data_IF_659326125660
#
_entry.id   IF_659326125660
#
_cell.length_a   1.000
_cell.length_b   1.000
_cell.length_c   1.000
_cell.angle_alpha   90.00
_cell.angle_beta   90.00
_cell.angle_gamma   90.00
#
_symmetry.space_group_name_H-M   'P 1'
#
loop_
_entity.id
_entity.type
_entity.pdbx_description
1 polymer ?
#
# COMPACT_ATOMS: atom_id res chain seq x y z
N UNK A 1 -18.99 -13.94 7.34
CA UNK A 1 -17.91 -13.74 5.62
C UNK A 1 -16.57 -13.85 5.91
N UNK A 2 -15.54 -14.46 4.45
CA UNK A 2 -14.20 -15.09 5.17
C UNK A 2 -13.61 -13.60 4.87
N UNK A 3 -13.94 -12.40 4.22
CA UNK A 3 -12.98 -11.48 4.59
C UNK A 3 -13.52 -10.56 5.83
N UNK A 4 -14.19 -10.75 6.68
CA UNK A 4 -14.42 -10.05 7.59
C UNK A 4 -13.03 -10.06 9.12
N UNK A 5 -12.81 -11.40 8.49
CA UNK A 5 -11.64 -12.29 9.75
C UNK A 5 -10.41 -12.28 8.77
N UNK A 6 -9.56 -11.04 8.63
CA UNK A 6 -8.35 -11.20 7.47
C UNK A 6 -7.69 -12.34 8.10
N UNK A 7 -7.04 -12.49 9.29
CA UNK A 7 -6.33 -13.54 9.65
C UNK A 7 -6.77 -14.92 9.06
N UNK A 8 -7.85 -15.53 9.27
CA UNK A 8 -8.31 -16.44 8.96
C UNK A 8 -8.18 -16.84 7.90
N UNK A 9 -8.88 -15.50 6.71
CA UNK A 9 -8.90 -15.99 5.32
C UNK A 9 -7.40 -15.95 4.94
N UNK A 10 -6.62 -15.65 5.55
CA UNK A 10 -4.89 -15.69 4.83
C UNK A 10 -4.72 -17.17 4.98
N UNK A 11 -5.32 -17.54 6.22
CA UNK A 11 -4.63 -19.20 6.80
C UNK A 11 -5.27 -19.93 5.64
N UNK A 12 -6.59 -19.51 5.38
CA UNK A 12 -6.82 -20.63 4.24
C UNK A 12 -6.76 -20.41 3.14
N UNK A 13 -6.04 -19.36 2.45
CA UNK A 13 -5.57 -18.74 1.25
C UNK A 13 -4.27 -19.57 1.13
N UNK A 14 -3.34 -19.62 2.36
CA UNK A 14 -1.61 -20.20 2.43
C UNK A 14 -2.57 -21.94 2.10
N UNK A 15 -3.36 -22.44 2.91
CA UNK A 15 -3.58 -23.49 2.76
C UNK A 15 -3.73 -24.20 1.46
N UNK A 16 -4.15 -23.29 0.55
CA UNK A 16 -4.76 -23.34 -0.40
C UNK A 16 -4.32 -22.58 -1.70
N UNK A 17 -2.83 -23.03 -2.12
CA UNK A 17 -2.16 -22.59 -2.87
C UNK A 17 -2.78 -22.16 -4.58
N UNK A 18 -3.49 -22.89 -5.17
CA UNK A 18 -3.80 -22.37 -6.47
C UNK A 18 -5.11 -21.49 -6.04
N UNK A 19 -5.83 -21.34 -5.04
CA UNK A 19 -7.20 -20.01 -4.72
C UNK A 19 -6.03 -19.10 -4.31
N UNK A 20 -4.96 -18.64 -3.53
CA UNK A 20 -4.09 -17.84 -3.73
C UNK A 20 -3.39 -17.15 -4.64
N UNK A 21 -3.04 -18.39 -5.87
CA UNK A 21 -2.38 -17.75 -7.18
C UNK A 21 -3.61 -16.88 -8.10
N UNK A 22 -4.90 -17.90 -7.61
CA UNK A 22 -6.03 -16.87 -8.46
C UNK A 22 -6.02 -15.81 -7.84
N UNK A 23 -6.19 -15.53 -6.44
CA UNK A 23 -6.29 -14.41 -5.69
C UNK A 23 -5.44 -13.54 -6.32
N UNK A 24 -3.41 -13.66 -6.45
CA UNK A 24 -3.31 -12.76 -6.67
C UNK A 24 -2.87 -12.60 -8.42
N UNK A 25 -3.31 -13.07 -8.85
CA UNK A 25 -3.51 -12.42 -10.77
C UNK A 25 -4.73 -11.81 -11.12
N UNK A 26 -5.72 -12.51 -10.24
CA UNK A 26 -7.22 -11.31 -10.21
C UNK A 26 -7.00 -10.00 -9.83
N UNK A 27 -6.24 -9.90 -9.14
CA UNK A 27 -6.22 -8.75 -8.50
C UNK A 27 -5.16 -7.80 -9.31
N UNK A 28 -4.29 -7.94 -9.92
CA UNK A 28 -3.02 -7.62 -10.78
C UNK A 28 -3.80 -6.70 -11.61
N UNK A 29 -4.83 -6.97 -12.42
CA UNK A 29 -5.42 -5.97 -13.37
C UNK A 29 -5.49 -4.82 -12.97
N UNK A 30 -5.32 -3.44 -13.71
CA UNK A 30 -5.76 -2.51 -13.37
C UNK A 30 -7.01 -1.65 -13.12
N UNK A 31 -8.26 -2.63 -13.87
CA UNK A 31 -9.61 -2.07 -13.20
C UNK A 31 -10.21 -2.78 -12.38
N UNK A 32 -9.49 -3.93 -12.10
CA UNK A 32 -10.22 -4.67 -10.98
C UNK A 32 -9.27 -3.96 -9.41
N UNK A 33 -8.05 -3.87 -9.70
CA UNK A 33 -7.60 -3.37 -8.42
C UNK A 33 -8.00 -1.81 -8.13
N UNK A 34 -8.36 -0.97 -9.31
CA UNK A 34 -9.03 0.21 -8.43
C UNK A 34 -10.70 0.24 -8.41
N UNK A 35 -11.13 -0.74 -8.79
CA UNK A 35 -12.47 -0.88 -8.36
C UNK A 35 -12.64 -1.90 -6.76
N UNK A 36 -11.31 -2.77 -6.61
CA UNK A 36 -11.39 -3.20 -5.42
C UNK A 36 -11.27 -2.17 -4.06
N UNK A 37 -10.01 -1.56 -4.71
CA UNK A 37 -9.66 -0.43 -3.91
C UNK A 37 -10.26 0.77 -3.55
N UNK A 38 -11.68 0.61 -4.01
CA UNK A 38 -12.86 1.89 -4.33
C UNK A 38 -13.23 1.18 -3.62
N UNK A 39 -14.23 -0.03 -3.58
CA UNK A 39 -14.52 -0.69 -2.48
C UNK A 39 -14.10 -0.55 -1.44
N UNK A 40 -13.22 -0.93 -1.05
CA UNK A 40 -12.60 -0.82 0.48
C UNK A 40 -12.26 0.45 0.64
N UNK A 41 -12.12 1.60 0.13
CA UNK A 41 -11.91 3.04 0.83
C UNK A 41 -13.53 3.06 1.22
N UNK A 42 -14.83 2.84 0.45
CA UNK A 42 -15.62 2.85 0.71
C UNK A 42 -16.12 2.35 2.26
N UNK A 43 -16.10 1.15 2.73
CA UNK A 43 -15.94 0.44 3.85
C UNK A 43 -14.66 1.10 4.93
N UNK A 44 -14.08 0.96 4.62
CA UNK A 44 -13.02 1.52 5.89
C UNK A 44 -12.68 3.07 5.92
N UNK A 45 -12.58 4.00 4.61
CA UNK A 45 -11.93 5.20 4.58
C UNK A 45 -12.46 5.87 5.71
N UNK A 46 -13.81 5.90 6.25
CA UNK A 46 -14.17 6.55 7.41
C UNK A 46 -13.23 6.26 8.93
N UNK A 47 -12.53 5.57 8.57
CA UNK A 47 -12.02 5.18 9.97
C UNK A 47 -10.22 5.54 10.04
N UNK A 48 -9.54 5.47 8.74
CA UNK A 48 -9.07 6.13 7.95
C UNK A 48 -9.29 7.65 8.26
N UNK A 49 -9.66 8.48 8.09
CA UNK A 49 -10.38 9.35 8.09
C UNK A 49 -10.04 10.22 9.49
N UNK A 50 -10.84 9.26 10.29
CA UNK A 50 -10.82 9.95 11.92
C UNK A 50 -9.45 9.46 12.74
N UNK A 51 -8.37 8.37 12.30
CA UNK A 51 -7.40 7.96 12.78
C UNK A 51 -6.37 9.41 12.16
N UNK A 52 -6.59 9.49 11.23
CA UNK A 52 -5.64 10.94 10.52
C UNK A 52 -6.19 12.09 11.29
N UNK A 53 -7.19 12.57 11.41
CA UNK A 53 -7.50 13.90 12.43
C UNK A 53 -7.60 13.44 14.08
N UNK A 54 -7.24 12.15 14.39
CA UNK A 54 -7.22 12.00 15.95
C UNK A 54 -5.50 12.15 16.35
N UNK A 55 -4.61 11.08 15.19
CA UNK A 55 -2.84 11.22 15.69
C UNK A 55 -2.84 12.26 14.86
N UNK A 56 -3.21 13.25 14.06
CA UNK A 56 -2.40 14.48 12.70
C UNK A 56 -0.92 13.79 12.80
N UNK A 57 -0.67 12.86 12.18
CA UNK A 57 0.58 12.84 11.69
C UNK A 57 1.63 13.93 10.88
N UNK A 58 2.94 13.77 11.31
CA UNK A 58 3.81 14.46 10.55
C UNK A 58 4.19 13.41 9.18
N UNK A 59 4.19 12.29 9.54
CA UNK A 59 4.53 11.43 8.33
C UNK A 59 3.92 10.17 8.58
N UNK A 60 3.65 9.43 7.47
CA UNK A 60 2.85 8.10 7.25
C UNK A 60 4.00 6.98 6.33
N UNK A 61 4.37 6.10 6.72
CA UNK A 61 5.01 4.88 6.64
C UNK A 61 4.41 3.87 6.71
N UNK A 62 3.85 3.44 5.01
CA UNK A 62 3.39 1.98 5.32
C UNK A 62 4.46 0.77 4.97
N UNK A 63 4.57 -0.22 5.60
CA UNK A 63 4.93 -1.50 5.71
C UNK A 63 3.99 -2.72 4.78
N UNK A 64 2.93 -2.67 4.16
CA UNK A 64 2.37 -3.07 3.87
C UNK A 64 1.49 -3.11 2.58
N UNK A 65 1.18 -4.25 1.74
CA UNK A 65 1.00 -3.63 0.41
C UNK A 65 -0.50 -3.41 0.28
N UNK A 66 -1.49 -3.37 1.29
CA UNK A 66 -2.97 -2.96 1.46
C UNK A 66 -3.03 -1.47 1.66
N UNK A 67 -2.01 -1.24 2.47
CA UNK A 67 -2.17 0.28 3.23
C UNK A 67 -1.34 1.25 2.56
N UNK A 68 -1.53 1.00 0.98
CA UNK A 68 -1.38 2.10 -0.37
C UNK A 68 -2.04 3.13 -0.33
N UNK A 69 -3.30 2.53 -0.99
CA UNK A 69 -4.59 3.03 -1.95
C UNK A 69 -5.28 3.79 -1.23
N UNK A 70 -6.00 3.03 -0.05
CA UNK A 70 -6.97 3.54 0.88
C UNK A 70 -6.67 4.75 1.71
N UNK A 71 -5.33 4.54 2.34
CA UNK A 71 -5.24 6.04 2.94
C UNK A 71 -4.52 7.02 2.21
N UNK A 72 -3.90 7.32 1.17
CA UNK A 72 -3.74 8.04 -0.10
C UNK A 72 -5.27 8.11 -0.67
N UNK A 73 -6.21 7.71 -1.16
CA UNK A 73 -7.28 8.04 -1.49
C UNK A 73 -7.81 8.87 -0.47
N UNK A 74 -8.27 8.73 1.10
CA UNK A 74 -8.37 9.37 2.10
C UNK A 74 -7.91 10.66 2.29
N UNK A 75 -6.16 10.82 2.60
CA UNK A 75 -5.62 11.83 2.65
C UNK A 75 -5.76 13.06 1.31
N UNK A 76 -5.97 12.44 0.23
CA UNK A 76 -6.34 13.42 -1.23
C UNK A 76 -7.85 14.62 -0.96
N UNK A 77 -9.18 13.61 0.13
CA UNK A 77 -9.58 14.19 0.35
C UNK A 77 -9.67 14.99 1.28
N UNK A 78 -9.29 14.05 2.38
CA UNK A 78 -9.06 15.17 3.47
C UNK A 78 -8.80 16.67 3.26
N UNK A 79 -7.54 16.75 2.39
CA UNK A 79 -6.77 17.65 1.82
C UNK A 79 -7.89 18.72 1.55
N UNK A 80 -9.18 18.87 0.13
CA UNK A 80 -9.90 19.78 0.36
C UNK A 80 -10.72 20.49 1.44
N UNK A 81 -10.75 19.52 2.27
CA UNK A 81 -11.31 19.74 3.49
C UNK A 81 -10.34 21.33 4.43
N UNK A 82 -11.00 22.31 5.08
CA UNK A 82 -10.50 23.54 5.56
C UNK A 82 -9.88 23.08 6.25
N UNK A 83 -10.13 22.34 7.59
CA UNK A 83 -9.55 21.97 8.58
C UNK A 83 -8.33 21.25 8.55
N UNK A 84 -8.09 20.71 7.47
CA UNK A 84 -7.04 19.90 7.02
C UNK A 84 -6.16 20.14 6.29
N UNK A 85 -6.48 21.26 5.31
CA UNK A 85 -5.65 22.06 4.26
C UNK A 85 -4.06 22.28 4.34
N UNK A 86 -4.23 22.71 5.73
CA UNK A 86 -2.88 23.10 6.18
C UNK A 86 -1.70 21.98 6.04
N UNK A 87 -1.98 21.11 5.93
CA UNK A 87 -0.32 20.17 6.52
C UNK A 87 -0.57 18.88 5.42
N UNK A 88 0.56 18.90 4.61
CA UNK A 88 0.65 18.04 4.08
C UNK A 88 1.47 16.82 4.67
N UNK A 89 1.12 15.86 4.62
CA UNK A 89 1.41 14.88 5.32
C UNK A 89 2.08 14.13 4.28
N UNK A 90 3.09 13.86 4.24
CA UNK A 90 3.93 12.67 3.51
C UNK A 90 3.86 11.03 3.72
N UNK A 91 3.80 10.39 2.68
CA UNK A 91 3.83 9.65 2.40
C UNK A 91 4.91 8.17 1.87
N UNK A 92 5.45 7.75 3.12
CA UNK A 92 6.47 6.62 2.46
C UNK A 92 5.87 5.10 2.27
N UNK A 93 6.29 4.93 1.23
CA UNK A 93 6.21 2.94 1.17
C UNK A 93 7.76 2.58 0.88
N UNK A 94 7.39 1.83 2.71
CA UNK A 94 8.88 0.33 2.60
C UNK A 94 8.16 -0.79 1.90
N UNK A 95 8.74 -1.09 0.96
CA UNK A 95 8.08 -2.34 0.30
C UNK A 95 9.41 -3.75 0.91
N UNK A 96 8.73 -4.55 1.10
CA UNK A 96 9.41 -5.64 2.22
C UNK A 96 9.73 -6.93 1.03
N UNK A 97 9.01 -6.63 -0.19
CA UNK A 97 9.30 -7.95 -1.27
C UNK A 97 10.68 -7.53 -1.92
N UNK A 98 11.32 -8.85 -2.45
CA UNK A 98 12.70 -8.75 -2.39
C UNK A 98 12.77 -8.74 -4.47
N UNK A 99 11.77 -9.20 -5.04
CA UNK A 99 11.92 -9.97 -6.38
C UNK A 99 10.83 -9.61 -6.80
N UNK A 100 9.94 -10.17 -7.01
CA UNK A 100 8.27 -9.77 -7.55
C UNK A 100 7.81 -9.02 -6.35
N UNK A 101 6.87 -8.17 -6.57
CA UNK A 101 5.94 -7.33 -5.84
C UNK A 101 4.61 -7.41 -6.17
N UNK A 102 3.53 -7.76 -5.90
CA UNK A 102 2.07 -7.27 -5.77
C UNK A 102 2.04 -5.60 -6.27
N UNK A 103 1.22 -5.39 -7.33
CA UNK A 103 1.07 -4.23 -7.80
C UNK A 103 0.45 -3.34 -6.39
N UNK A 104 -0.27 -4.34 -5.43
CA UNK A 104 -0.79 -2.97 -4.63
C UNK A 104 0.10 -2.69 -3.36
N UNK A 105 2.02 -2.85 -3.72
CA UNK A 105 2.86 -1.77 -3.26
C UNK A 105 2.94 -0.96 -3.63
N UNK A 106 2.20 -0.48 -4.66
CA UNK A 106 2.82 0.84 -5.76
C UNK A 106 1.73 1.89 -6.06
N UNK A 107 1.89 2.80 -5.75
CA UNK A 107 1.09 3.50 -5.71
C UNK A 107 1.89 5.25 -6.14
N UNK A 108 1.24 6.10 -7.31
CA UNK A 108 2.31 6.74 -7.83
C UNK A 108 1.96 8.34 -7.03
N UNK A 109 0.96 8.57 -6.22
CA UNK A 109 1.17 9.50 -5.34
C UNK A 109 1.70 9.48 -3.88
N UNK A 110 2.57 7.88 -3.83
CA UNK A 110 3.56 8.43 -2.23
C UNK A 110 4.28 9.69 -2.95
N UNK A 111 5.24 10.23 -1.75
CA UNK A 111 6.21 10.61 -1.98
C UNK A 111 7.63 10.63 -1.86
N UNK A 112 7.79 8.96 -1.17
CA UNK A 112 8.81 8.34 -1.16
C UNK A 112 8.45 6.44 -1.38
N UNK A 113 9.48 6.08 -2.34
CA UNK A 113 8.94 4.81 -1.86
C UNK A 113 10.31 3.95 -2.37
N UNK A 114 10.54 3.30 -0.82
CA UNK A 114 12.21 2.30 -0.41
C UNK A 114 11.54 0.78 -1.16
N UNK A 115 13.14 0.41 -2.43
CA UNK A 115 12.84 -1.21 -2.61
C UNK A 115 14.44 -1.70 -2.20
N UNK A 116 13.86 -2.67 -2.37
CA UNK A 116 14.72 -3.47 -1.87
C UNK A 116 15.90 -4.10 -2.82
N UNK A 117 15.98 -3.82 -4.00
CA UNK A 117 16.65 -4.32 -5.50
C UNK A 117 15.89 -2.97 -6.97
N UNK A 118 16.66 -2.99 -7.77
CA UNK A 118 17.06 -2.61 -9.21
C UNK A 118 16.04 -3.10 -9.91
N UNK A 119 15.31 -3.95 -9.66
CA UNK A 119 14.25 -4.91 -10.47
C UNK A 119 13.01 -4.52 -9.79
N UNK A 120 12.59 -4.64 -8.80
CA UNK A 120 11.82 -4.10 -7.79
C UNK A 120 11.24 -2.88 -7.91
N UNK A 121 12.49 -2.12 -8.25
CA UNK A 121 12.49 -0.09 -8.83
C UNK A 121 11.71 -0.49 -9.96
N UNK A 122 12.50 -0.88 -10.99
CA UNK A 122 12.07 -1.12 -12.67
C UNK A 122 10.42 -1.47 -12.61
N UNK A 123 9.94 -2.43 -11.40
CA UNK A 123 8.41 -3.09 -11.26
C UNK A 123 7.72 -1.66 -11.28
N UNK A 124 7.88 -0.89 -10.21
CA UNK A 124 7.38 0.50 -9.50
C UNK A 124 7.62 1.32 -10.56
N UNK A 125 8.14 1.85 -11.56
CA UNK A 125 8.03 2.81 -12.21
C UNK A 125 7.28 2.28 -13.47
N UNK A 126 7.16 0.87 -13.53
CA UNK A 126 5.91 0.34 -14.86
C UNK A 126 4.71 0.50 -14.00
N UNK A 127 4.53 0.62 -12.47
CA UNK A 127 3.22 0.77 -12.15
C UNK A 127 3.06 2.38 -12.30
N UNK A 128 3.50 3.06 -12.59
CA UNK A 128 3.59 4.87 -12.42
C UNK A 128 4.37 5.44 -11.42
N UNK A 129 5.42 4.82 -10.76
CA UNK A 129 6.45 6.04 -9.60
C UNK A 129 7.11 6.26 -10.71
N UNK A 130 7.66 7.87 -10.44
CA UNK A 130 9.18 8.35 -10.62
C UNK A 130 10.15 8.09 -10.16
N UNK A 131 11.14 8.16 -11.05
CA UNK A 131 12.85 8.16 -10.42
C UNK A 131 12.98 8.40 -9.30
N UNK A 132 12.57 9.75 -9.36
CA UNK A 132 12.62 10.81 -7.78
C UNK A 132 12.01 10.38 -6.91
N UNK A 133 10.88 9.62 -6.68
CA UNK A 133 10.24 8.62 -5.94
C UNK A 133 11.25 7.50 -5.23
N UNK A 134 11.95 7.12 -6.17
CA UNK A 134 12.25 5.52 -5.40
C UNK A 134 14.00 5.95 -5.29
N UNK A 135 14.15 5.02 -3.92
CA UNK A 135 15.04 4.75 -3.37
C UNK A 135 15.48 3.18 -3.06
N UNK A 136 16.98 2.83 -3.26
CA UNK A 136 16.93 1.48 -3.44
C UNK A 136 18.04 1.39 -2.58
N UNK A 137 17.67 0.66 -1.14
CA UNK A 137 18.77 0.73 -0.15
C UNK A 137 18.96 -1.07 0.82
N UNK A 138 18.16 -2.02 0.03
CA UNK A 138 18.32 -3.50 0.33
C UNK A 138 16.71 -3.35 0.81
N UNK A 139 17.16 -4.76 1.45
CA UNK A 139 15.62 -4.97 2.24
C UNK A 139 16.17 -4.98 3.63
N UNK A 140 15.04 -4.06 4.68
CA UNK A 140 15.27 -3.98 5.97
C UNK A 140 15.00 -5.44 6.65
N UNK A 141 16.24 -5.47 7.21
CA UNK A 141 16.06 -7.14 7.87
C UNK A 141 16.78 -6.27 9.68
N UNK A 142 16.51 -7.56 10.51
CA UNK A 142 16.27 -7.23 11.79
C UNK A 142 17.94 -7.28 12.02
N UNK A 143 18.71 -6.38 13.07
CA UNK A 143 19.87 -6.92 13.46
C UNK A 143 20.18 -8.31 13.54
N UNK A 144 19.67 -8.78 14.07
CA UNK A 144 20.10 -10.46 14.41
C UNK A 144 20.44 -11.17 13.06
N UNK A 145 19.88 -10.35 11.92
CA UNK A 145 20.40 -11.50 10.81
C UNK A 145 21.76 -10.93 10.17
N UNK A 146 22.55 -9.50 10.76
CA UNK A 146 23.59 -9.06 9.90
C UNK A 146 24.39 -9.92 10.73
#
# INVERSE_FOLDING_TARGET
WPLCNMPKSYFFLVKNPWLWRLSFRSSEPKILHEAMFTGYTAIVGRRFAQAFSEYKPDLIVSVHPLMQHVPLKVLARMKSMPSFAAAKVPFATVVTDLTRCHRTWFHKNVDRCFVATQLVAAQAMRCGLKAKQLACHGLPIRPAFM
#
